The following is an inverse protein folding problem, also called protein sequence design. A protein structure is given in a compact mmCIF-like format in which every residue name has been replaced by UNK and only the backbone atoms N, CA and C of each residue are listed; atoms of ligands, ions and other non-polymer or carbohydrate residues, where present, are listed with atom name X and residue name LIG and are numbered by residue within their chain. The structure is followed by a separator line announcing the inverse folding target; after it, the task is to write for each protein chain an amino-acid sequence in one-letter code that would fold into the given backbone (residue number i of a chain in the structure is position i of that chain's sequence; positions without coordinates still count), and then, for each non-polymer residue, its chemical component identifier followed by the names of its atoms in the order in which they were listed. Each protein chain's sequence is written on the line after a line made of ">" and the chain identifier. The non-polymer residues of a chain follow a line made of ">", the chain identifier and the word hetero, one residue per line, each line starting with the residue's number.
data_IF_222869855744
#
_entry.id   IF_222869855744
#
_cell.length_a   1.000
_cell.length_b   1.000
_cell.length_c   1.000
_cell.angle_alpha   90.00
_cell.angle_beta   90.00
_cell.angle_gamma   90.00
#
_symmetry.space_group_name_H-M   'P 1'
#
loop_
_entity.id
_entity.type
_entity.pdbx_description
1 polymer ?
#
# COMPACT_ATOMS: atom_id res chain seq x y z
N UNK A 1 -18.63 -2.20 -7.89
CA UNK A 1 -18.90 -3.97 -7.77
C UNK A 1 -20.57 -4.16 -8.36
N UNK A 2 -20.41 -5.12 -9.51
CA UNK A 2 -21.64 -5.29 -10.24
C UNK A 2 -22.54 -6.46 -9.66
N UNK A 3 -23.83 -5.94 -10.34
CA UNK A 3 -25.03 -6.57 -10.19
C UNK A 3 -25.17 -8.14 -10.72
N UNK A 4 -25.89 -8.83 -10.28
CA UNK A 4 -25.77 -9.99 -10.89
C UNK A 4 -26.24 -10.46 -12.67
N UNK A 5 -27.36 -8.89 -12.91
CA UNK A 5 -27.46 -8.67 -14.30
C UNK A 5 -26.72 -8.86 -15.26
N UNK A 6 -25.80 -7.52 -14.60
CA UNK A 6 -24.31 -6.56 -15.13
C UNK A 6 -23.59 -8.15 -15.80
N UNK A 7 -23.30 -8.89 -14.67
CA UNK A 7 -22.16 -9.83 -14.47
C UNK A 7 -22.73 -11.10 -15.83
N UNK A 8 -24.15 -11.39 -16.20
CA UNK A 8 -24.23 -12.00 -16.84
C UNK A 8 -24.57 -11.67 -18.19
N UNK A 9 -24.78 -10.24 -18.35
CA UNK A 9 -24.43 -9.77 -19.87
C UNK A 9 -23.01 -9.62 -20.17
N UNK A 10 -22.29 -9.14 -19.28
CA UNK A 10 -20.43 -9.02 -19.75
C UNK A 10 -20.08 -10.96 -19.87
N UNK A 11 -20.64 -11.41 -18.78
CA UNK A 11 -20.03 -12.93 -19.51
C UNK A 11 -21.19 -13.57 -20.72
N UNK A 12 -22.32 -13.07 -21.06
CA UNK A 12 -22.82 -13.74 -22.16
C UNK A 12 -23.28 -15.10 -21.67
N UNK A 13 -23.79 -15.09 -20.43
CA UNK A 13 -24.45 -16.47 -19.62
C UNK A 13 -25.93 -16.10 -19.29
N UNK A 14 -26.84 -17.09 -18.62
CA UNK A 14 -28.09 -17.09 -18.09
C UNK A 14 -27.74 -16.66 -16.79
N UNK A 15 -28.82 -16.68 -15.89
CA UNK A 15 -29.13 -16.56 -14.37
C UNK A 15 -28.55 -17.43 -14.08
N UNK A 16 -29.14 -19.30 -14.74
CA UNK A 16 -28.71 -20.13 -13.84
C UNK A 16 -27.26 -20.37 -13.89
N UNK A 17 -26.67 -20.51 -14.91
CA UNK A 17 -24.95 -20.64 -15.35
C UNK A 17 -24.50 -20.00 -14.03
N UNK A 18 -25.19 -18.88 -13.78
CA UNK A 18 -23.99 -17.66 -12.48
C UNK A 18 -24.19 -18.40 -11.68
N UNK A 19 -25.71 -18.69 -11.28
CA UNK A 19 -25.60 -19.65 -9.83
C UNK A 19 -24.49 -20.54 -9.53
N UNK A 20 -24.85 -21.05 -10.56
CA UNK A 20 -24.05 -22.83 -10.90
C UNK A 20 -22.38 -22.24 -10.77
N UNK A 21 -22.25 -21.64 -11.21
CA UNK A 21 -20.36 -20.78 -10.92
C UNK A 21 -20.48 -20.75 -9.61
N UNK A 22 -21.50 -20.14 -9.14
CA UNK A 22 -20.92 -19.29 -7.58
C UNK A 22 -21.14 -20.56 -6.30
N UNK A 23 -22.01 -21.73 -6.91
CA UNK A 23 -22.17 -22.88 -6.50
C UNK A 23 -20.50 -23.72 -6.38
N UNK A 24 -20.51 -23.76 -7.74
CA UNK A 24 -18.89 -24.34 -8.31
C UNK A 24 -17.64 -23.87 -7.37
N UNK A 25 -17.92 -22.72 -7.21
CA UNK A 25 -16.87 -21.69 -6.38
C UNK A 25 -16.00 -20.85 -7.67
N UNK A 26 -16.39 -20.69 -8.63
CA UNK A 26 -15.42 -19.81 -9.96
C UNK A 26 -15.79 -18.60 -9.52
N UNK A 27 -17.00 -17.82 -9.34
CA UNK A 27 -17.01 -16.23 -8.50
C UNK A 27 -17.52 -16.48 -7.16
N UNK A 28 -17.10 -15.70 -6.29
CA UNK A 28 -18.17 -15.27 -4.98
C UNK A 28 -18.36 -13.97 -5.06
N UNK A 29 -19.40 -14.22 -5.20
CA UNK A 29 -20.57 -13.02 -4.50
C UNK A 29 -20.42 -12.33 -3.30
N UNK A 30 -20.49 -10.80 -2.87
CA UNK A 30 -20.44 -10.24 -2.39
C UNK A 30 -21.81 -9.93 -1.51
N UNK A 31 -22.01 -10.60 -0.67
CA UNK A 31 -23.74 -10.54 0.21
C UNK A 31 -23.97 -8.95 0.68
N UNK A 32 -24.50 -8.36 0.22
CA UNK A 32 -24.50 -6.90 1.24
C UNK A 32 -25.78 -7.09 2.45
N UNK A 33 -25.82 -6.59 3.50
CA UNK A 33 -26.64 -6.28 4.34
C UNK A 33 -28.26 -6.64 3.93
N UNK A 34 -28.75 -6.03 2.52
CA UNK A 34 -29.86 -6.62 2.07
C UNK A 34 -30.03 -7.64 1.30
N UNK A 35 -29.33 -8.61 1.79
CA UNK A 35 -29.12 -9.78 1.12
C UNK A 35 -29.00 -10.14 -0.25
N UNK A 36 -28.36 -9.36 -0.97
CA UNK A 36 -28.65 -8.87 -2.65
C UNK A 36 -26.76 -9.20 -2.69
N UNK A 37 -27.13 -9.88 -3.76
CA UNK A 37 -25.47 -10.41 -4.90
C UNK A 37 -24.84 -9.07 -5.32
N UNK A 38 -23.77 -8.85 -4.98
CA UNK A 38 -22.89 -7.76 -5.41
C UNK A 38 -21.32 -9.27 -6.06
N UNK A 39 -21.03 -8.34 -7.58
CA UNK A 39 -19.79 -9.33 -7.69
C UNK A 39 -18.72 -8.17 -8.44
N UNK A 40 -17.18 -8.49 -7.80
CA UNK A 40 -16.37 -7.89 -7.93
C UNK A 40 -16.17 -7.91 -9.38
N UNK A 41 -15.51 -6.56 -10.09
CA UNK A 41 -15.55 -6.83 -11.19
C UNK A 41 -13.87 -7.11 -12.14
N UNK A 42 -13.11 -7.57 -10.87
CA UNK A 42 -11.97 -8.16 -11.27
C UNK A 42 -12.25 -9.82 -11.17
N UNK A 43 -13.52 -10.65 -10.27
CA UNK A 43 -13.77 -11.62 -10.16
C UNK A 43 -14.50 -12.24 -11.63
N UNK A 44 -15.18 -11.42 -12.49
CA UNK A 44 -16.12 -11.09 -13.73
C UNK A 44 -14.68 -11.26 -14.76
N UNK A 45 -14.29 -10.35 -14.63
CA UNK A 45 -12.90 -10.33 -15.82
C UNK A 45 -12.01 -11.41 -15.36
N UNK A 46 -11.73 -12.25 -14.50
CA UNK A 46 -10.91 -13.51 -14.54
C UNK A 46 -11.59 -14.37 -15.17
N UNK A 47 -12.74 -14.40 -15.23
CA UNK A 47 -13.30 -15.53 -15.69
C UNK A 47 -14.05 -14.92 -17.47
N UNK A 48 -13.84 -13.96 -17.73
CA UNK A 48 -13.71 -13.59 -19.16
C UNK A 48 -12.68 -14.01 -19.80
N UNK A 49 -11.20 -14.76 -19.29
CA UNK A 49 -10.20 -14.98 -19.43
C UNK A 49 -9.24 -13.06 -19.89
N UNK A 50 -9.87 -12.09 -19.17
CA UNK A 50 -8.64 -10.48 -19.66
C UNK A 50 -8.28 -11.17 -18.62
N UNK A 51 -7.13 -11.31 -18.85
CA UNK A 51 -5.69 -10.63 -18.27
C UNK A 51 -5.49 -9.34 -18.60
N UNK A 52 -6.13 -8.44 -17.35
CA UNK A 52 -5.17 -7.36 -17.07
C UNK A 52 -3.78 -6.91 -17.10
N UNK A 53 -3.12 -6.15 -17.69
CA UNK A 53 -1.33 -6.11 -17.82
C UNK A 53 -1.74 -5.75 -16.40
N UNK A 54 -0.90 -6.06 -15.60
CA UNK A 54 -0.77 -6.14 -14.32
C UNK A 54 0.70 -4.59 -14.23
N UNK A 55 0.34 -3.84 -13.67
CA UNK A 55 1.38 -2.64 -13.70
C UNK A 55 3.09 -3.00 -12.81
N UNK A 56 4.21 -2.28 -13.45
CA UNK A 56 4.98 -2.30 -12.90
C UNK A 56 4.96 -0.72 -12.33
N UNK A 57 5.24 -0.58 -10.68
CA UNK A 57 4.75 0.54 -10.12
C UNK A 57 6.43 1.22 -9.55
N UNK A 58 7.22 2.36 -9.52
CA UNK A 58 8.16 3.01 -8.81
C UNK A 58 7.35 3.57 -7.85
N UNK A 59 8.28 3.46 -6.62
CA UNK A 59 7.70 4.22 -5.82
C UNK A 59 8.79 4.85 -4.44
N UNK A 60 8.32 6.19 -4.91
CA UNK A 60 9.60 6.92 -4.06
C UNK A 60 8.66 7.74 -2.50
N UNK A 61 9.57 8.32 -1.62
CA UNK A 61 9.35 9.62 -0.57
C UNK A 61 10.18 10.07 0.22
N UNK A 62 9.75 10.88 0.84
CA UNK A 62 10.74 11.77 1.51
C UNK A 62 9.79 12.28 2.62
N UNK A 63 10.15 12.26 3.36
CA UNK A 63 9.90 13.02 5.01
C UNK A 63 9.04 14.10 4.97
N UNK A 64 9.75 15.39 4.27
CA UNK A 64 9.20 16.45 4.46
C UNK A 64 9.04 17.23 2.85
N UNK A 65 8.23 18.20 2.64
CA UNK A 65 8.65 18.86 1.70
C UNK A 65 9.83 19.80 1.69
N UNK A 66 10.68 20.20 2.38
CA UNK A 66 12.03 20.66 2.27
C UNK A 66 12.96 19.93 1.18
N UNK A 67 12.25 18.59 1.41
CA UNK A 67 13.25 17.24 0.81
C UNK A 67 12.64 17.36 -1.28
N UNK A 68 11.88 17.53 -1.00
CA UNK A 68 11.40 17.79 -2.79
C UNK A 68 12.77 17.41 -4.04
N UNK A 69 13.25 18.14 -4.26
CA UNK A 69 14.61 18.04 -4.66
C UNK A 69 14.57 16.28 -4.01
N UNK A 70 15.40 15.90 -3.54
CA UNK A 70 15.70 14.62 -3.30
C UNK A 70 14.65 13.57 -3.45
N UNK A 71 13.32 13.99 -3.24
CA UNK A 71 12.18 12.99 -4.20
C UNK A 71 12.64 13.18 -5.93
N UNK A 72 12.89 14.34 -6.29
CA UNK A 72 12.93 14.15 -7.73
C UNK A 72 13.92 13.03 -7.82
N UNK A 73 15.26 13.54 -7.75
CA UNK A 73 16.47 12.81 -7.26
C UNK A 73 16.45 10.84 -7.12
N UNK A 74 15.45 10.72 -6.45
CA UNK A 74 14.90 9.01 -5.85
C UNK A 74 14.32 8.55 -7.09
N UNK A 75 13.54 10.02 -7.83
CA UNK A 75 12.56 9.08 -8.58
C UNK A 75 13.61 9.08 -9.87
N UNK A 76 14.29 10.10 -9.96
CA UNK A 76 15.16 9.59 -11.23
C UNK A 76 16.30 8.08 -10.94
N UNK A 77 16.60 7.84 -9.40
CA UNK A 77 17.58 6.44 -9.49
C UNK A 77 16.27 5.59 -9.85
N UNK A 78 15.00 5.73 -9.44
CA UNK A 78 14.65 4.30 -9.71
C UNK A 78 14.27 3.93 -11.62
N UNK A 79 14.12 5.28 -11.78
CA UNK A 79 13.87 5.53 -13.51
C UNK A 79 15.17 5.02 -14.08
N UNK A 80 16.38 5.33 -13.63
CA UNK A 80 17.75 5.28 -14.14
C UNK A 80 17.79 3.20 -13.97
N UNK A 81 17.23 3.07 -12.90
CA UNK A 81 17.62 1.34 -12.65
C UNK A 81 16.47 0.44 -13.33
N UNK A 82 15.13 1.12 -13.67
CA UNK A 82 14.28 0.14 -14.32
C UNK A 82 13.43 1.06 -15.53
N UNK A 83 14.10 0.35 -16.87
CA UNK A 83 13.98 0.60 -17.67
C UNK A 83 11.98 0.72 -17.86
N UNK A 84 11.43 -0.16 -17.51
CA UNK A 84 10.24 -0.56 -18.55
C UNK A 84 9.16 -0.82 -16.38
N UNK A 85 8.52 0.74 -16.75
CA UNK A 85 7.73 0.74 -15.58
C UNK A 85 6.10 1.45 -16.18
N UNK A 86 5.01 1.04 -15.72
CA UNK A 86 3.88 1.91 -15.85
C UNK A 86 3.42 2.92 -15.19
N UNK A 87 3.83 3.25 -13.99
CA UNK A 87 3.22 4.39 -13.44
C UNK A 87 4.79 4.48 -11.78
N UNK A 88 4.95 5.83 -11.77
CA UNK A 88 5.14 6.55 -10.38
C UNK A 88 4.48 7.33 -9.75
N UNK A 89 4.55 6.19 -8.25
CA UNK A 89 4.01 7.09 -7.14
C UNK A 89 4.73 7.69 -5.65
N UNK A 90 4.27 9.10 -5.67
CA UNK A 90 5.75 9.44 -4.33
C UNK A 90 4.39 9.75 -3.56
N UNK A 91 4.76 10.04 -2.22
CA UNK A 91 4.23 10.97 -1.36
C UNK A 91 5.56 11.86 -0.75
N UNK A 92 4.83 12.51 -0.32
CA UNK A 92 5.51 13.82 1.24
C UNK A 92 5.04 13.45 2.60
N UNK A 93 5.88 13.09 3.50
CA UNK A 93 5.44 12.54 4.93
C UNK A 93 6.66 11.49 5.42
N UNK A 94 6.51 11.36 6.81
CA UNK A 94 7.06 10.41 7.70
C UNK A 94 6.55 8.70 7.41
N UNK A 95 7.82 7.88 7.26
CA UNK A 95 7.60 6.17 7.22
C UNK A 95 6.26 5.85 8.25
N UNK A 96 6.02 6.70 9.67
CA UNK A 96 5.03 6.67 10.24
C UNK A 96 3.82 6.82 9.84
N UNK A 97 3.25 7.36 8.80
CA UNK A 97 1.92 7.72 8.39
C UNK A 97 1.54 6.92 7.60
N UNK A 98 0.54 5.82 7.69
CA UNK A 98 0.00 4.88 7.61
C UNK A 98 -1.21 5.81 6.35
N UNK A 99 -1.70 6.96 6.20
CA UNK A 99 -2.55 7.68 5.81
C UNK A 99 -1.96 8.32 4.52
N UNK A 100 -0.87 8.25 4.66
CA UNK A 100 -0.44 9.08 3.07
C UNK A 100 -1.12 8.24 1.35
N UNK A 101 -1.52 9.70 1.03
CA UNK A 101 -2.21 8.96 -0.53
C UNK A 101 -1.80 8.19 -1.50
N UNK A 102 -0.26 8.02 -1.19
CA UNK A 102 -0.19 7.38 -2.63
C UNK A 102 0.31 6.12 -1.84
N UNK A 103 0.75 6.04 -0.65
CA UNK A 103 0.79 4.73 -0.43
C UNK A 103 -0.23 3.88 -0.08
N UNK A 104 -1.29 4.72 0.16
CA UNK A 104 -2.67 4.03 0.38
C UNK A 104 -3.64 3.14 -1.06
N UNK A 105 -3.35 4.58 -1.71
CA UNK A 105 -3.10 3.66 -3.48
C UNK A 105 -2.87 3.05 -4.01
N UNK A 106 -1.07 2.63 -3.64
CA UNK A 106 -0.36 1.80 -4.06
C UNK A 106 -1.12 0.23 -3.28
N UNK A 107 -0.92 0.30 -1.84
CA UNK A 107 -1.70 -1.01 -1.19
C UNK A 107 -2.80 -1.57 -2.05
N UNK A 108 -4.11 -0.30 -1.92
CA UNK A 108 -5.54 -0.59 -3.10
C UNK A 108 -4.88 -1.44 -4.28
N UNK A 109 -4.42 -1.03 -5.13
CA UNK A 109 -3.81 -1.59 -6.17
C UNK A 109 -3.06 -2.98 -6.24
N UNK A 110 -2.37 -3.25 -5.13
CA UNK A 110 -1.95 -4.43 -5.25
C UNK A 110 -2.94 -5.48 -4.66
N UNK A 111 -4.01 -5.19 -3.60
CA UNK A 111 -4.36 -6.10 -2.88
C UNK A 111 -5.93 -6.20 -4.50
N UNK A 112 -6.00 -4.97 -5.11
CA UNK A 112 -6.87 -4.93 -6.64
C UNK A 112 -6.00 -6.21 -7.84
N UNK A 113 -4.82 -6.88 -7.01
CA UNK A 113 -4.08 -7.74 -8.01
C UNK A 113 -4.05 -6.95 -9.91
N UNK A 114 -3.83 -5.43 -9.47
CA UNK A 114 -3.51 -4.76 -10.43
C UNK A 114 -1.94 -4.38 -10.44
N UNK A 115 -0.86 -4.96 -9.73
CA UNK A 115 0.69 -4.54 -9.71
C UNK A 115 1.47 -5.70 -9.52
N UNK A 116 2.42 -5.88 -10.84
CA UNK A 116 2.74 -6.89 -10.83
C UNK A 116 4.43 -6.99 -9.80
N UNK A 117 5.27 -5.51 -10.07
CA UNK A 117 5.63 -5.47 -9.53
C UNK A 117 5.80 -3.73 -8.26
N UNK A 118 6.39 -3.96 -7.73
CA UNK A 118 7.14 -2.49 -6.75
C UNK A 118 8.23 -2.41 -7.07
N UNK A 119 8.70 -1.38 -7.41
CA UNK A 119 9.89 -1.19 -7.18
C UNK A 119 10.30 -0.06 -6.55
N UNK A 120 11.58 -0.04 -5.20
CA UNK A 120 11.86 1.05 -4.13
C UNK A 120 13.13 1.24 -3.95
N UNK A 121 13.82 1.95 -3.31
CA UNK A 121 14.98 2.33 -3.42
C UNK A 121 15.72 1.94 -1.88
N UNK A 122 14.71 2.06 -1.37
CA UNK A 122 14.95 2.15 0.18
C UNK A 122 13.98 0.75 0.91
N UNK A 123 13.85 0.61 2.14
CA UNK A 123 13.11 -0.61 2.78
C UNK A 123 12.18 0.74 3.34
N UNK A 124 12.93 1.53 4.07
CA UNK A 124 12.09 2.34 4.79
C UNK A 124 11.08 3.63 4.21
N UNK A 125 11.45 3.61 2.65
CA UNK A 125 10.46 4.08 1.40
C UNK A 125 9.13 3.99 1.66
N UNK A 126 9.00 2.60 2.01
CA UNK A 126 7.10 2.15 2.56
C UNK A 126 6.88 2.62 4.01
N UNK A 127 7.30 1.95 5.03
CA UNK A 127 7.13 1.83 6.20
C UNK A 127 8.49 2.51 7.30
N UNK A 128 8.29 2.94 8.46
CA UNK A 128 9.13 2.79 9.39
C UNK A 128 9.20 1.33 10.10
N UNK A 129 8.19 0.60 10.06
CA UNK A 129 7.65 -0.71 10.40
C UNK A 129 6.21 -1.62 9.95
N UNK A 130 6.80 -2.81 10.26
CA UNK A 130 5.62 -3.89 9.35
C UNK A 130 5.99 -3.74 8.04
N UNK A 131 7.45 -3.19 7.42
CA UNK A 131 8.13 -3.77 6.00
C UNK A 131 7.48 -5.58 5.77
N UNK A 132 7.57 -6.83 6.65
CA UNK A 132 7.43 -7.77 6.24
C UNK A 132 6.00 -8.02 6.15
N UNK A 133 4.99 -7.38 7.00
CA UNK A 133 3.52 -7.19 6.73
C UNK A 133 3.53 -7.32 5.19
N UNK A 134 3.80 -5.99 4.86
CA UNK A 134 3.57 -5.33 3.23
C UNK A 134 4.11 -6.34 2.12
N UNK A 135 5.77 -7.07 2.55
CA UNK A 135 6.60 -8.06 1.28
C UNK A 135 5.42 -9.06 1.39
N UNK A 136 4.58 -9.81 2.83
CA UNK A 136 3.73 -10.79 2.88
C UNK A 136 2.37 -10.45 2.09
N UNK A 137 1.63 -9.15 1.90
CA UNK A 137 0.69 -8.74 1.48
C UNK A 137 1.26 -8.72 -0.22
N UNK A 138 2.40 -8.37 -0.36
CA UNK A 138 3.00 -9.14 -1.92
C UNK A 138 2.84 -9.79 -2.61
N UNK A 139 3.13 -10.95 -1.78
CA UNK A 139 3.59 -12.58 -2.05
C UNK A 139 2.05 -12.99 -2.10
N UNK A 140 1.28 -12.35 -0.94
CA UNK A 140 -0.22 -13.36 -1.50
C UNK A 140 -0.93 -13.03 -2.83
N UNK A 141 -0.51 -11.78 -3.46
CA UNK A 141 -1.16 -11.20 -4.25
C UNK A 141 -0.56 -11.05 -5.90
N UNK A 142 0.75 -12.10 -5.32
CA UNK A 142 1.91 -12.58 -6.75
C UNK A 142 2.59 -11.26 -7.27
N UNK A 143 2.66 -9.75 -6.33
CA UNK A 143 3.16 -8.49 -6.47
C UNK A 143 4.84 -8.84 -6.12
N UNK A 144 5.77 -8.63 -6.99
CA UNK A 144 6.86 -8.54 -6.67
C UNK A 144 7.37 -7.64 -6.01
N UNK A 145 7.79 -7.12 -4.52
CA UNK A 145 8.65 -6.13 -4.26
C UNK A 145 10.44 -6.03 -4.47
N UNK A 146 10.70 -4.95 -4.93
CA UNK A 146 12.11 -4.87 -5.06
C UNK A 146 13.12 -3.63 -4.57
N UNK A 147 13.21 -3.79 -3.94
CA UNK A 147 14.68 -3.02 -3.32
C UNK A 147 16.23 -2.62 -4.24
N UNK A 148 16.11 -1.51 -4.76
CA UNK A 148 17.14 -1.27 -5.21
C UNK A 148 18.41 -1.60 -4.28
N UNK A 149 18.26 -1.18 -2.84
CA UNK A 149 19.79 -0.73 -2.20
C UNK A 149 19.23 -1.10 -0.74
N UNK A 150 19.53 -1.99 -0.07
CA UNK A 150 19.02 -2.63 1.30
C UNK A 150 20.02 -1.89 2.60
N UNK A 151 20.68 -0.81 2.33
CA UNK A 151 21.74 0.09 3.19
C UNK A 151 20.13 1.15 3.55
N UNK A 152 20.20 1.38 5.08
CA UNK A 152 19.42 2.17 5.74
C UNK A 152 20.05 3.41 5.39
N UNK A 153 19.73 4.56 4.43
CA UNK A 153 19.84 6.11 4.17
C UNK A 153 18.71 6.72 4.87
N UNK A 154 18.39 6.41 5.80
CA UNK A 154 17.59 7.50 6.48
C UNK A 154 18.12 8.20 6.98
N UNK A 155 18.06 9.76 6.46
CA UNK A 155 18.56 10.94 7.00
C UNK A 155 18.57 10.82 8.91
N UNK A 156 19.17 10.94 9.81
CA UNK A 156 19.52 11.06 11.00
C UNK A 156 18.72 11.88 11.72
N UNK A 157 18.26 12.72 10.91
CA UNK A 157 17.00 13.50 11.54
C UNK A 157 15.32 13.40 11.34
N UNK A 158 15.45 12.37 10.16
CA UNK A 158 13.99 11.64 9.88
C UNK A 158 13.88 10.74 11.18
N UNK A 159 15.11 10.05 11.48
CA UNK A 159 15.12 8.84 12.80
C UNK A 159 14.55 9.76 13.82
N UNK A 160 15.00 10.85 14.10
CA UNK A 160 14.63 11.77 15.05
C UNK A 160 13.22 12.06 15.33
N UNK A 161 12.64 12.97 14.23
CA UNK A 161 11.39 13.25 13.77
C UNK A 161 10.67 11.82 14.20
N UNK A 162 11.22 10.67 13.71
CA UNK A 162 10.16 9.40 13.74
C UNK A 162 9.49 8.84 15.13
N UNK A 163 11.47 9.01 15.80
CA UNK A 163 11.08 8.52 17.58
C UNK A 163 10.83 9.67 18.06
N UNK A 164 11.11 11.14 18.06
CA UNK A 164 9.88 11.79 18.82
C UNK A 164 8.34 11.55 18.53
N UNK A 165 7.79 11.64 17.20
CA UNK A 165 6.52 11.41 17.00
C UNK A 165 5.94 10.19 17.49
N UNK A 166 6.77 9.19 18.01
CA UNK A 166 6.70 7.88 18.44
C UNK A 166 6.42 8.12 20.11
N UNK A 167 7.19 8.70 20.74
CA UNK A 167 7.18 9.33 22.04
C UNK A 167 6.00 9.86 22.65
N UNK A 168 5.86 10.99 21.61
CA UNK A 168 4.75 12.53 21.78
C UNK A 168 3.28 11.41 21.80
N UNK A 169 3.22 10.66 21.12
CA UNK A 169 2.06 9.47 20.26
C UNK A 169 1.69 8.55 22.07
N UNK A 170 3.05 7.77 22.65
CA UNK A 170 2.79 7.46 23.55
C UNK A 170 3.24 8.25 25.20
N UNK A 171 3.44 9.75 25.08
CA UNK A 171 2.95 10.55 26.67
C UNK A 171 1.72 10.62 26.40
N UNK A 172 0.94 11.23 25.59
CA UNK A 172 -0.54 11.32 25.83
C UNK A 172 -1.32 9.98 25.73
N UNK A 173 -0.82 8.72 25.80
CA UNK A 173 -1.79 7.66 26.21
C UNK A 173 -0.82 7.24 28.19
N UNK A 174 0.06 7.56 27.95
CA UNK A 174 0.61 7.43 29.96
C UNK A 174 -0.05 8.96 30.44
N UNK A 175 -0.73 9.47 29.71
CA UNK A 175 -1.23 10.60 30.71
C UNK A 175 -1.90 9.96 32.03
N UNK A 176 -1.71 10.64 32.89
CA UNK A 176 -2.33 10.46 34.80
C UNK A 176 -1.53 8.41 34.91
N UNK A 177 -0.62 8.04 34.23
CA UNK A 177 -0.14 7.00 34.55
C UNK A 177 1.04 7.00 35.17
N UNK A 178 1.37 8.22 35.73
CA UNK A 178 2.80 8.58 36.03
C UNK A 178 3.96 8.74 35.82
N UNK A 179 3.61 7.74 34.72
CA UNK A 179 4.97 7.58 33.98
C UNK A 179 5.24 8.64 32.73
N UNK A 180 4.20 9.59 32.44
CA UNK A 180 4.30 10.50 31.19
C UNK A 180 5.55 11.55 31.65
N UNK A 181 6.17 11.64 32.67
CA UNK A 181 6.75 12.56 32.69
C UNK A 181 8.41 12.43 32.35
N UNK A 182 8.36 11.04 32.28
CA UNK A 182 10.19 10.04 32.28
C UNK A 182 10.15 10.36 30.07
N UNK A 183 8.50 10.56 29.77
CA UNK A 183 8.47 10.34 28.31
C UNK A 183 8.59 11.94 27.86
N UNK A 184 8.27 13.07 28.27
CA UNK A 184 8.08 14.31 28.33
C UNK A 184 9.84 14.48 28.44
N UNK A 185 10.87 13.99 29.37
CA UNK A 185 12.08 14.23 29.31
C UNK A 185 13.20 13.81 27.98
N UNK A 186 12.58 12.55 27.87
CA UNK A 186 13.00 12.16 26.44
C UNK A 186 12.93 13.12 25.14
N UNK A 187 11.54 13.57 25.39
CA UNK A 187 10.87 14.27 24.00
C UNK A 187 12.04 15.37 24.48
N UNK A 188 12.33 16.11 25.09
CA UNK A 188 12.81 17.45 25.31
C UNK A 188 14.15 17.06 25.02
N UNK A 189 15.00 16.34 25.13
CA UNK A 189 16.42 15.47 25.41
C UNK A 189 16.61 15.61 23.88
N UNK A 190 15.30 15.32 23.02
CA UNK A 190 15.70 14.55 21.56
C UNK A 190 15.28 15.78 20.54
N UNK A 191 15.02 16.77 21.13
CA UNK A 191 14.57 18.67 20.71
C UNK A 191 15.58 19.22 20.19
N UNK A 192 16.87 19.02 21.13
CA UNK A 192 18.16 19.47 21.77
C UNK A 192 18.92 19.70 20.86
#
# INVERSE_FOLDING_TARGET
>A
MLRPKEVCQRLGISYATLREYVKKGYIKPVILQSGKWRFREEDVEKLMGIVRKRKVILYARVSSNAQKDDLINQVKYLEENVKDYDQVITDVGSGLNMKRKGFLKLLRMILNNEVSKVVIAYPETLTRFGFEIIEEVCKAHNCELVVLNNEDKTPEQELIEDLTSILVSFSGKLQGMGSQKKVEKCVEELKN
#
